data_IF_822338921570
#
_entry.id   IF_822338921570
#
_cell.length_a   1.000
_cell.length_b   1.000
_cell.length_c   1.000
_cell.angle_alpha   90.00
_cell.angle_beta   90.00
_cell.angle_gamma   90.00
#
_symmetry.space_group_name_H-M   'P 1'
#
loop_
_entity.id
_entity.type
_entity.pdbx_description
1 polymer ?
#
# COMPACT_ATOMS: atom_id res chain seq x y z
N UNK A 1 3.52 8.38 -7.20
CA UNK A 1 2.62 8.03 -8.16
C UNK A 1 2.92 6.59 -7.84
N UNK A 2 1.65 5.88 -8.09
CA UNK A 2 1.24 4.61 -8.31
C UNK A 2 1.64 3.46 -9.02
N UNK A 3 2.74 2.87 -9.09
CA UNK A 3 2.85 1.60 -10.36
C UNK A 3 2.39 0.68 -9.82
N UNK A 4 1.21 0.09 -10.43
CA UNK A 4 0.63 -1.17 -10.09
C UNK A 4 1.15 -2.18 -10.99
N UNK A 5 1.08 -3.61 -10.03
CA UNK A 5 1.30 -4.98 -10.56
C UNK A 5 -0.01 -6.01 -9.86
N UNK A 6 -0.84 -5.52 -10.90
CA UNK A 6 -2.02 -6.66 -10.79
C UNK A 6 -2.32 -7.38 -12.03
N UNK A 7 -3.24 -7.80 -11.49
CA UNK A 7 -3.53 -9.35 -13.28
C UNK A 7 -3.48 -8.41 -14.34
N UNK A 8 -4.02 -7.39 -14.05
CA UNK A 8 -4.19 -6.19 -15.90
C UNK A 8 -2.98 -6.31 -16.45
N UNK A 9 -1.90 -5.63 -15.31
CA UNK A 9 -0.93 -4.83 -15.99
C UNK A 9 0.20 -6.41 -15.87
N UNK A 10 0.22 -7.17 -14.93
CA UNK A 10 0.96 -8.90 -15.24
C UNK A 10 0.02 -9.71 -15.19
N UNK A 11 -0.49 -10.46 -16.07
CA UNK A 11 -1.32 -11.13 -16.85
C UNK A 11 -0.89 -12.48 -16.00
N UNK A 12 0.32 -13.07 -16.19
CA UNK A 12 1.03 -14.24 -15.34
C UNK A 12 0.82 -14.46 -13.99
N UNK A 13 0.20 -13.28 -12.83
CA UNK A 13 -0.14 -13.67 -11.60
C UNK A 13 -1.44 -13.97 -11.11
N UNK A 14 -2.18 -14.30 -12.21
CA UNK A 14 -3.86 -14.76 -12.17
C UNK A 14 -3.95 -16.15 -11.36
N UNK A 15 -4.86 -16.50 -10.36
CA UNK A 15 -4.46 -17.26 -9.90
C UNK A 15 -4.03 -17.59 -8.30
N UNK A 16 -2.55 -16.84 -8.64
CA UNK A 16 -1.71 -17.23 -7.36
C UNK A 16 -2.08 -15.96 -6.35
N UNK A 17 -3.00 -15.56 -6.17
CA UNK A 17 -3.66 -14.69 -5.05
C UNK A 17 -2.82 -13.47 -3.91
N UNK A 18 -1.74 -13.16 -5.18
CA UNK A 18 -0.57 -11.72 -5.22
C UNK A 18 -0.63 -11.32 -6.20
N UNK A 19 -0.93 -10.06 -5.44
CA UNK A 19 -0.57 -8.08 -6.44
C UNK A 19 0.42 -7.61 -5.82
N UNK A 20 0.63 -7.03 -6.30
CA UNK A 20 1.89 -5.80 -5.87
C UNK A 20 1.57 -4.34 -6.44
N UNK A 21 2.40 -3.39 -6.11
CA UNK A 21 2.01 -1.82 -5.95
C UNK A 21 3.77 -1.41 -5.75
N UNK A 22 4.33 -0.48 -6.56
CA UNK A 22 5.62 0.26 -6.15
C UNK A 22 4.98 2.04 -6.19
N UNK A 23 5.71 2.64 -5.00
CA UNK A 23 4.98 4.10 -4.85
C UNK A 23 6.39 5.02 -4.47
N UNK A 24 6.65 5.67 -5.24
CA UNK A 24 7.15 6.79 -5.18
C UNK A 24 7.01 7.75 -4.55
N UNK A 25 7.58 8.12 -3.42
CA UNK A 25 7.18 9.78 -2.75
C UNK A 25 8.35 10.57 -2.97
N UNK A 26 7.97 12.10 -3.34
CA UNK A 26 8.78 13.22 -3.60
C UNK A 26 8.52 13.57 -1.49
N UNK A 27 9.62 14.32 -1.42
CA UNK A 27 9.37 14.98 0.38
C UNK A 27 8.43 15.58 0.58
N UNK A 28 7.52 15.04 1.59
CA UNK A 28 6.32 16.00 2.28
C UNK A 28 5.51 14.94 1.30
N UNK A 29 5.41 14.31 0.45
CA UNK A 29 4.35 13.42 -0.45
C UNK A 29 3.34 12.45 0.58
N UNK A 30 2.38 12.44 0.15
CA UNK A 30 1.31 11.86 1.04
C UNK A 30 0.65 10.80 -0.30
N UNK A 31 0.28 9.21 0.48
CA UNK A 31 -0.63 8.38 -0.35
C UNK A 31 -1.74 8.78 0.59
N UNK A 32 -3.14 9.56 0.06
CA UNK A 32 -3.89 9.52 1.49
C UNK A 32 -4.68 8.56 1.80
N UNK A 33 -5.60 9.28 2.76
CA UNK A 33 -6.42 7.65 3.51
C UNK A 33 -7.17 6.64 2.45
N UNK A 34 -6.26 5.75 2.76
CA UNK A 34 -7.50 4.52 1.45
C UNK A 34 -7.54 3.10 1.78
N UNK A 35 -8.42 2.32 1.06
CA UNK A 35 -8.83 0.87 1.87
C UNK A 35 -8.71 -0.01 0.68
N UNK A 36 -8.34 -1.18 1.21
CA UNK A 36 -8.29 -2.54 -0.14
C UNK A 36 -9.18 -3.30 0.70
N UNK A 37 -10.49 -3.44 -0.35
CA UNK A 37 -11.93 -4.37 0.40
C UNK A 37 -11.97 -5.51 0.44
N UNK A 38 -10.80 -6.17 -0.19
CA UNK A 38 -10.52 -8.05 -0.49
C UNK A 38 -9.24 -8.20 -0.17
N UNK A 39 -8.38 -6.99 -0.24
CA UNK A 39 -7.13 -8.10 0.71
C UNK A 39 -6.02 -7.26 1.99
N UNK A 40 -5.17 -8.06 2.23
CA UNK A 40 -4.28 -7.40 2.95
C UNK A 40 -3.17 -6.49 2.34
N UNK A 41 -2.27 -5.78 2.75
CA UNK A 41 -1.56 -5.32 2.69
C UNK A 41 0.29 -5.85 3.23
N UNK A 42 1.15 -5.59 2.77
CA UNK A 42 2.66 -5.83 3.48
C UNK A 42 3.46 -4.82 2.52
N UNK A 43 3.98 -3.73 3.34
CA UNK A 43 4.91 -2.79 3.05
C UNK A 43 5.99 -3.18 3.36
N UNK A 44 7.25 -2.54 2.17
CA UNK A 44 8.42 -2.59 2.56
C UNK A 44 9.59 -1.86 2.23
N UNK A 45 9.67 -0.56 2.49
CA UNK A 45 10.30 0.53 2.81
C UNK A 45 11.82 0.08 1.86
N UNK A 46 12.25 0.83 0.33
CA UNK A 46 13.44 0.59 -0.30
C UNK A 46 14.60 1.31 -0.03
N UNK A 47 13.76 3.06 0.09
CA UNK A 47 14.96 3.95 0.65
C UNK A 47 13.94 4.99 1.13
N UNK A 48 14.62 6.20 2.06
CA UNK A 48 14.23 6.87 2.63
C UNK A 48 13.65 6.26 4.65
N UNK A 49 12.63 7.38 4.61
CA UNK A 49 12.15 6.97 5.67
C UNK A 49 10.27 7.31 5.37
N UNK A 50 9.13 6.18 6.04
CA UNK A 50 7.93 6.59 5.72
C UNK A 50 7.03 6.56 6.83
N UNK A 51 6.45 7.50 7.21
CA UNK A 51 5.12 7.38 8.53
C UNK A 51 4.18 6.68 8.07
N UNK A 52 4.30 5.52 8.45
CA UNK A 52 2.69 4.65 8.02
C UNK A 52 1.83 4.88 9.30
N UNK A 53 0.71 4.51 9.20
CA UNK A 53 -0.40 4.79 9.82
C UNK A 53 -1.49 4.12 9.85
N UNK A 54 -2.52 3.51 10.31
CA UNK A 54 -3.79 2.68 10.34
C UNK A 54 -4.56 3.36 11.17
N UNK A 55 -5.74 3.00 10.02
CA UNK A 55 -7.32 3.15 10.82
C UNK A 55 -8.23 2.26 11.13
N UNK A 56 -8.44 1.67 12.57
CA UNK A 56 -9.04 0.00 12.63
C UNK A 56 -11.08 0.91 12.05
N UNK A 57 -12.06 -0.35 12.18
CA UNK A 57 -13.27 0.27 11.87
C UNK A 57 -14.16 0.93 12.81
N UNK A 58 -13.48 1.23 14.16
CA UNK A 58 -13.99 2.35 15.00
C UNK A 58 -13.65 3.43 14.79
N UNK A 59 -12.57 4.24 13.50
CA UNK A 59 -11.86 5.30 13.54
C UNK A 59 -11.30 5.37 14.63
N UNK A 60 -10.27 4.69 15.12
CA UNK A 60 -9.11 5.07 15.72
C UNK A 60 -7.82 4.98 14.80
N UNK A 61 -7.34 5.98 14.72
CA UNK A 61 -5.88 6.08 14.56
C UNK A 61 -4.61 5.07 15.00
N UNK A 62 -3.88 4.12 14.60
CA UNK A 62 -3.02 3.77 15.07
C UNK A 62 -1.70 4.58 14.77
N UNK A 63 -0.93 5.18 15.45
CA UNK A 63 0.64 5.58 15.54
C UNK A 63 1.70 4.74 16.37
N UNK A 64 2.90 4.10 15.85
CA UNK A 64 3.72 3.81 16.41
C UNK A 64 3.96 4.46 17.89
N UNK A 65 4.45 4.13 19.23
CA UNK A 65 4.90 4.46 20.24
C UNK A 65 6.08 6.06 19.96
#
# INVERSE_FOLDING_TARGET
MVTAANVVNVPGINTLGVSMARIDYAPGGINPPHVHLRTTEIIYVLHGQLLVRFINTVNVLFYGN
#
